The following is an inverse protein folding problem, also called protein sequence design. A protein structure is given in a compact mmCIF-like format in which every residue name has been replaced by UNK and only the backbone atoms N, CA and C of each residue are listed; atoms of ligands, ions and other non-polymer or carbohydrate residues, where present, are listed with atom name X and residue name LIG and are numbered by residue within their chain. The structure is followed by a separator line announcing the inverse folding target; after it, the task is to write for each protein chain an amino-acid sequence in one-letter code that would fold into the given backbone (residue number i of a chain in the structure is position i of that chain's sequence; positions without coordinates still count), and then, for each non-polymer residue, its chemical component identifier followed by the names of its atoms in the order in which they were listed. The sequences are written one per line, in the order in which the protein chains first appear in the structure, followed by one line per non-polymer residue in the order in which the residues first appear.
data_IF_342332870140
#
_entry.id   IF_342332870140
#
_cell.length_a   1.000
_cell.length_b   1.000
_cell.length_c   1.000
_cell.angle_alpha   90.00
_cell.angle_beta   90.00
_cell.angle_gamma   90.00
#
_symmetry.space_group_name_H-M   'P 1'
#
loop_
_entity.id
_entity.type
_entity.pdbx_description
1 polymer ?
#
# COMPACT_ATOMS: atom_id res chain seq x y z
N UNK A 1 -0.29 -9.35 10.32
CA UNK A 1 0.81 -9.03 9.82
C UNK A 1 1.08 -8.67 8.18
N UNK A 2 1.10 -7.52 7.43
CA UNK A 2 0.88 -7.53 5.80
C UNK A 2 1.88 -8.53 5.51
N UNK A 3 1.47 -9.44 4.56
CA UNK A 3 2.34 -9.67 3.51
C UNK A 3 3.40 -8.81 3.08
N UNK A 4 4.80 -8.91 3.66
CA UNK A 4 6.13 -8.02 2.54
C UNK A 4 6.01 -8.58 1.59
N UNK A 5 5.68 -7.71 0.64
CA UNK A 5 5.69 -8.06 -1.17
C UNK A 5 7.29 -8.51 -1.04
N UNK A 6 7.12 -10.01 -2.05
CA UNK A 6 8.75 -10.50 -2.18
C UNK A 6 9.43 -9.77 -2.94
N UNK A 7 9.12 -8.80 -3.60
CA UNK A 7 9.76 -8.53 -4.50
C UNK A 7 10.72 -7.02 -3.23
N UNK A 8 10.05 -6.69 -2.30
CA UNK A 8 10.66 -5.81 -1.44
C UNK A 8 12.01 -6.35 -0.68
N UNK A 9 11.91 -7.66 -0.25
CA UNK A 9 12.88 -8.50 0.00
C UNK A 9 13.93 -8.83 -0.80
N UNK A 10 13.54 -9.57 -1.75
CA UNK A 10 14.89 -9.44 -3.14
C UNK A 10 15.62 -8.62 -3.59
N UNK A 11 15.19 -6.92 -3.35
CA UNK A 11 15.52 -5.77 -3.39
C UNK A 11 16.51 -5.62 -2.14
N UNK A 12 16.14 -6.18 -0.85
CA UNK A 12 16.99 -5.95 0.51
C UNK A 12 18.22 -7.05 -0.20
N UNK A 13 18.16 -8.41 -0.53
CA UNK A 13 18.62 -9.06 -0.87
C UNK A 13 20.07 -8.43 -1.92
N UNK A 14 19.49 -8.14 -3.08
CA UNK A 14 20.25 -7.66 -3.86
C UNK A 14 21.17 -6.37 -3.29
N UNK A 15 20.67 -5.71 -2.24
CA UNK A 15 21.37 -4.91 -1.95
C UNK A 15 22.44 -4.96 -0.69
N UNK A 16 22.03 -5.78 0.25
CA UNK A 16 22.51 -6.24 1.01
C UNK A 16 23.62 -7.51 1.48
N UNK A 17 22.77 -8.40 0.51
CA UNK A 17 23.70 -9.58 0.79
C UNK A 17 25.34 -9.65 0.46
N UNK A 18 25.90 -9.67 1.11
CA UNK A 18 27.77 -9.99 0.79
C UNK A 18 28.04 -10.79 -0.13
N UNK A 19 27.55 -12.08 -0.37
CA UNK A 19 27.85 -13.32 -1.17
C UNK A 19 27.16 -12.64 -2.43
N UNK A 20 26.24 -11.69 -2.79
CA UNK A 20 25.80 -11.30 -4.04
C UNK A 20 26.93 -10.58 -4.43
N UNK A 21 27.23 -9.48 -3.38
CA UNK A 21 28.47 -8.77 -3.45
C UNK A 21 29.69 -9.09 -4.30
N UNK A 22 30.05 -9.70 -3.40
CA UNK A 22 31.04 -10.46 -3.69
C UNK A 22 31.36 -11.84 -5.21
N UNK A 23 30.28 -11.26 -5.57
CA UNK A 23 30.46 -12.45 -7.32
C UNK A 23 30.24 -10.98 -8.55
N UNK A 24 30.62 -9.76 -7.61
CA UNK A 24 30.51 -8.76 -8.77
C UNK A 24 28.75 -8.01 -9.40
N UNK A 25 29.33 -6.76 -10.00
CA UNK A 25 27.84 -6.28 -10.56
C UNK A 25 26.71 -7.06 -11.63
N UNK A 26 27.95 -7.74 -11.92
CA UNK A 26 27.03 -8.61 -13.21
C UNK A 26 26.47 -9.68 -13.19
N UNK A 27 26.88 -10.01 -11.76
CA UNK A 27 26.17 -11.30 -11.15
C UNK A 27 25.13 -10.85 -10.55
N UNK A 28 24.99 -10.23 -9.47
CA UNK A 28 23.89 -8.95 -9.15
C UNK A 28 22.77 -8.61 -10.44
N UNK A 29 23.42 -8.18 -11.30
CA UNK A 29 22.22 -8.20 -12.29
C UNK A 29 21.56 -9.38 -13.10
N UNK A 30 22.41 -10.67 -13.33
CA UNK A 30 22.17 -11.96 -13.75
C UNK A 30 20.95 -12.43 -12.35
N UNK A 31 21.78 -12.88 -11.18
CA UNK A 31 20.73 -12.50 -10.55
C UNK A 31 19.09 -11.92 -10.36
N UNK A 32 19.20 -11.00 -10.45
CA UNK A 32 17.89 -10.38 -10.21
C UNK A 32 17.38 -10.15 -11.26
N UNK A 33 16.93 -10.30 -12.57
CA UNK A 33 17.02 -10.95 -13.65
C UNK A 33 15.97 -12.58 -13.85
N UNK A 34 17.09 -13.37 -12.88
CA UNK A 34 16.52 -14.70 -12.56
C UNK A 34 15.42 -14.25 -11.58
N UNK A 35 15.50 -13.87 -10.52
CA UNK A 35 14.40 -14.17 -9.53
C UNK A 35 13.44 -13.37 -9.77
N UNK A 36 13.49 -12.23 -10.78
CA UNK A 36 11.95 -11.90 -12.08
C UNK A 36 11.39 -12.61 -12.55
N UNK A 37 12.01 -13.96 -13.09
CA UNK A 37 11.65 -14.81 -14.06
C UNK A 37 10.74 -15.83 -13.00
N UNK A 38 11.22 -16.25 -11.89
CA UNK A 38 10.55 -16.61 -10.84
C UNK A 38 8.87 -16.28 -10.22
N UNK A 39 8.91 -14.78 -10.60
CA UNK A 39 7.79 -13.86 -9.91
C UNK A 39 6.91 -13.95 -11.42
N UNK A 40 7.29 -13.40 -12.81
CA UNK A 40 6.71 -13.47 -13.74
C UNK A 40 6.00 -14.97 -13.92
N UNK A 41 7.04 -16.34 -13.97
CA UNK A 41 6.28 -17.52 -14.26
C UNK A 41 6.79 -18.57 -13.30
N UNK A 42 6.78 -18.36 -12.40
CA UNK A 42 7.20 -19.28 -10.84
C UNK A 42 5.82 -19.30 -10.53
N UNK A 43 5.30 -20.32 -10.20
CA UNK A 43 4.32 -20.71 -8.72
C UNK A 43 4.85 -21.57 -7.29
N UNK A 44 4.61 -20.50 -6.29
CA UNK A 44 5.39 -20.80 -4.88
C UNK A 44 6.37 -20.75 -4.91
N UNK A 45 7.18 -19.61 -5.71
CA UNK A 45 9.35 -19.21 -5.80
C UNK A 45 9.82 -20.60 -6.35
N UNK A 46 9.08 -20.97 -7.18
CA UNK A 46 9.69 -21.75 -8.41
C UNK A 46 9.31 -22.18 -9.31
N UNK A 47 10.40 -22.13 -10.26
CA UNK A 47 9.68 -22.42 -11.83
C UNK A 47 10.77 -23.50 -12.47
N UNK A 48 10.17 -24.01 -13.33
CA UNK A 48 11.01 -25.15 -14.17
C UNK A 48 11.08 -24.92 -15.52
N UNK A 49 11.78 -24.50 -16.01
CA UNK A 49 12.07 -24.37 -17.89
C UNK A 49 11.60 -25.57 -18.61
N UNK A 50 11.47 -24.56 -20.04
CA UNK A 50 10.76 -25.50 -20.84
C UNK A 50 9.37 -26.38 -20.24
N UNK A 51 8.74 -25.86 -19.05
CA UNK A 51 7.17 -26.57 -18.69
C UNK A 51 6.70 -25.70 -18.56
N UNK A 52 5.21 -26.15 -19.39
CA UNK A 52 4.31 -25.19 -19.72
C UNK A 52 4.16 -23.87 -20.46
N UNK A 53 4.24 -22.91 -19.84
CA UNK A 53 4.42 -21.57 -20.37
C UNK A 53 5.54 -20.84 -20.02
N UNK A 54 6.56 -21.80 -19.73
CA UNK A 54 7.70 -21.10 -19.24
C UNK A 54 8.79 -21.23 -20.61
N UNK A 55 9.51 -20.37 -20.64
CA UNK A 55 10.62 -20.36 -21.83
C UNK A 55 11.97 -21.50 -21.56
N UNK A 56 12.26 -21.76 -22.45
CA UNK A 56 13.64 -22.96 -22.91
C UNK A 56 14.65 -22.54 -21.92
N UNK A 57 15.52 -22.98 -21.21
CA UNK A 57 16.68 -22.32 -20.57
C UNK A 57 17.65 -21.59 -21.38
N UNK A 58 17.72 -22.38 -23.40
CA UNK A 58 18.19 -21.26 -24.19
C UNK A 58 17.76 -20.32 -24.96
N UNK A 59 16.16 -20.55 -24.82
CA UNK A 59 15.61 -19.22 -25.22
C UNK A 59 15.86 -17.85 -24.24
N UNK A 60 16.25 -18.40 -22.74
CA UNK A 60 15.97 -17.46 -21.57
C UNK A 60 17.67 -16.90 -21.76
N UNK A 61 18.23 -17.48 -21.98
CA UNK A 61 20.07 -17.19 -21.85
C UNK A 61 19.91 -16.24 -23.18
N UNK A 62 19.48 -16.56 -24.54
CA UNK A 62 19.46 -16.26 -25.82
C UNK A 62 18.73 -14.69 -25.85
N UNK A 63 17.48 -14.61 -25.29
CA UNK A 63 16.64 -13.69 -25.36
C UNK A 63 16.98 -12.14 -24.34
N UNK A 64 17.18 -13.49 -23.04
CA UNK A 64 17.23 -11.99 -21.58
C UNK A 64 17.96 -11.86 -21.41
N UNK A 65 18.98 -13.05 -21.15
CA UNK A 65 20.67 -12.74 -20.86
C UNK A 65 21.95 -12.05 -21.74
N UNK A 66 21.48 -12.50 -23.01
CA UNK A 66 22.52 -12.08 -24.40
C UNK A 66 23.68 -12.98 -24.35
N UNK A 67 23.34 -14.42 -23.81
CA UNK A 67 24.82 -15.17 -23.51
C UNK A 67 24.44 -16.44 -24.05
N UNK A 68 25.50 -17.51 -24.02
CA UNK A 68 25.49 -18.79 -24.09
C UNK A 68 24.52 -19.62 -22.93
N UNK A 69 23.74 -20.62 -23.48
CA UNK A 69 23.48 -21.54 -22.08
C UNK A 69 24.32 -22.20 -21.56
N UNK A 70 25.20 -22.41 -21.56
CA UNK A 70 26.31 -22.49 -20.53
C UNK A 70 27.01 -21.37 -19.89
N UNK A 71 26.98 -20.53 -20.54
CA UNK A 71 27.34 -19.35 -19.56
C UNK A 71 26.45 -19.09 -18.19
N UNK A 72 24.80 -19.34 -18.96
CA UNK A 72 23.98 -19.02 -17.92
C UNK A 72 24.06 -20.15 -17.16
N UNK A 73 24.08 -21.65 -17.29
CA UNK A 73 24.27 -22.73 -16.52
C UNK A 73 25.11 -22.12 -15.03
N UNK A 74 26.91 -21.83 -15.88
CA UNK A 74 27.93 -21.29 -14.96
C UNK A 74 27.78 -20.50 -14.02
N UNK A 75 26.58 -19.50 -14.18
CA UNK A 75 25.72 -18.14 -13.45
C UNK A 75 25.02 -18.64 -12.11
N UNK A 76 24.23 -19.80 -13.10
CA UNK A 76 23.21 -20.34 -11.78
C UNK A 76 23.82 -21.66 -10.96
N UNK A 77 24.68 -22.43 -11.37
CA UNK A 77 25.87 -22.96 -10.47
C UNK A 77 26.27 -21.88 -9.47
N UNK A 78 26.96 -21.56 -9.93
CA UNK A 78 27.90 -20.42 -8.82
C UNK A 78 27.06 -19.75 -7.55
N UNK A 79 25.68 -19.65 -8.25
CA UNK A 79 25.20 -18.75 -7.52
C UNK A 79 23.99 -19.74 -6.12
N UNK A 80 23.72 -20.88 -6.81
CA UNK A 80 23.41 -22.04 -6.06
C UNK A 80 24.23 -22.46 -5.03
N UNK A 81 25.63 -22.68 -5.70
CA UNK A 81 26.49 -23.06 -4.48
C UNK A 81 26.52 -21.83 -3.00
N UNK A 82 26.56 -20.73 -3.48
CA UNK A 82 26.59 -19.38 -2.73
C UNK A 82 24.98 -19.30 -1.74
N UNK A 83 23.77 -20.44 -2.07
CA UNK A 83 22.76 -20.48 -2.17
C UNK A 83 22.40 -19.29 -1.71
N UNK A 84 22.48 -18.36 -2.96
CA UNK A 84 21.59 -17.31 -3.35
C UNK A 84 19.96 -17.35 -3.65
N UNK A 85 20.26 -18.42 -4.40
CA UNK A 85 18.69 -19.35 -5.34
C UNK A 85 19.44 -21.09 -5.33
N UNK A 86 18.25 -21.57 -5.57
CA UNK A 86 18.06 -22.97 -5.94
C UNK A 86 18.18 -23.19 -6.89
N UNK A 87 19.09 -24.19 -7.37
CA UNK A 87 19.12 -24.50 -9.04
C UNK A 87 19.14 -26.29 -8.74
N UNK A 88 18.20 -26.64 -9.71
CA UNK A 88 18.93 -28.43 -9.92
C UNK A 88 18.71 -28.77 -11.44
N UNK A 89 20.15 -29.02 -12.06
CA UNK A 89 20.09 -29.16 -13.35
C UNK A 89 19.37 -30.67 -13.92
N UNK A 90 19.18 -31.49 -13.06
CA UNK A 90 18.07 -32.70 -13.44
C UNK A 90 17.12 -32.15 -13.67
N UNK A 91 16.21 -31.43 -12.86
CA UNK A 91 15.01 -31.09 -13.41
C UNK A 91 14.65 -29.86 -14.05
N UNK A 92 15.64 -29.14 -14.50
CA UNK A 92 15.49 -27.40 -14.73
C UNK A 92 15.28 -26.72 -14.20
N UNK A 93 14.63 -27.05 -12.75
CA UNK A 93 14.40 -26.19 -11.84
C UNK A 93 15.10 -24.71 -10.83
N UNK A 94 14.50 -23.68 -11.28
CA UNK A 94 14.89 -22.52 -10.37
C UNK A 94 13.94 -22.17 -9.19
N UNK A 95 15.13 -21.99 -8.05
CA UNK A 95 13.70 -21.53 -6.73
C UNK A 95 14.66 -20.09 -6.33
N UNK A 96 13.73 -19.57 -5.62
CA UNK A 96 14.26 -18.72 -5.01
C UNK A 96 15.04 -19.60 -3.59
N UNK A 97 16.07 -18.53 -2.81
CA UNK A 97 16.87 -18.74 -2.08
C UNK A 97 15.87 -19.33 -1.05
N UNK A 98 16.20 -20.07 -0.26
CA UNK A 98 15.17 -21.27 1.01
C UNK A 98 14.90 -20.23 1.88
N UNK A 99 15.51 -18.78 2.47
CA UNK A 99 14.44 -18.07 3.00
C UNK A 99 13.71 -17.39 2.61
N UNK A 100 13.04 -17.49 1.33
CA UNK A 100 11.74 -16.67 0.80
C UNK A 100 11.46 -17.98 0.49
N UNK A 101 11.27 -18.75 0.65
CA UNK A 101 10.39 -20.12 0.14
C UNK A 101 9.33 -20.06 1.16
N UNK A 102 7.88 -20.38 0.67
CA UNK A 102 6.97 -20.39 1.71
C UNK A 102 7.20 -21.88 2.25
N UNK A 103 7.16 -21.64 3.95
CA UNK A 103 6.66 -22.41 4.97
C UNK A 103 5.67 -23.73 3.89
N UNK A 104 6.34 -24.99 4.59
CA UNK A 104 5.78 -26.26 4.25
C UNK A 104 4.21 -26.56 4.42
N UNK A 105 4.02 -25.88 5.77
CA UNK A 105 2.69 -25.50 6.10
C UNK A 105 2.03 -24.46 5.56
N UNK A 106 2.20 -23.32 4.75
CA UNK A 106 1.84 -22.56 3.92
C UNK A 106 1.41 -23.44 2.64
N UNK A 107 2.37 -24.16 1.73
CA UNK A 107 1.88 -25.40 0.93
C UNK A 107 1.32 -26.22 1.02
N UNK A 108 1.38 -26.89 2.36
CA UNK A 108 0.42 -27.46 2.52
C UNK A 108 -1.43 -27.06 2.42
N UNK A 109 -1.96 -26.56 3.34
CA UNK A 109 -2.40 -24.79 2.76
C UNK A 109 -3.44 -24.57 1.69
N UNK A 110 -2.74 -24.30 0.74
CA UNK A 110 -2.90 -24.14 -0.64
C UNK A 110 -2.64 -25.23 -1.21
N UNK A 111 -2.20 -26.84 -1.32
CA UNK A 111 -2.89 -27.87 -1.52
C UNK A 111 -4.05 -28.43 -1.25
N UNK A 112 -4.22 -28.04 0.02
CA UNK A 112 -5.47 -28.55 0.66
C UNK A 112 -6.56 -27.23 0.52
N UNK A 113 -6.51 -26.08 -0.50
CA UNK A 113 -7.39 -24.92 -0.78
C UNK A 113 -7.58 -25.86 -2.31
N UNK A 114 -6.52 -26.43 -3.03
CA UNK A 114 -6.94 -26.75 -4.18
C UNK A 114 -8.05 -28.14 -3.97
N UNK A 115 -8.07 -28.76 -2.77
CA UNK A 115 -8.97 -29.77 -2.82
C UNK A 115 -10.10 -29.12 -2.22
N UNK A 116 -10.25 -28.57 -2.36
CA UNK A 116 -11.78 -27.69 -2.26
C UNK A 116 -11.32 -26.58 -0.52
N UNK A 117 -10.84 -27.05 0.31
CA UNK A 117 -10.75 -26.24 1.51
C UNK A 117 -11.43 -27.06 2.90
N UNK A 118 -11.21 -26.74 3.76
CA UNK A 118 -11.61 -27.36 4.96
C UNK A 118 -13.54 -27.24 4.72
N UNK A 119 -14.25 -27.91 4.67
CA UNK A 119 -15.56 -28.10 4.75
C UNK A 119 -16.51 -26.65 5.47
N UNK A 120 -16.76 -26.15 5.15
CA UNK A 120 -17.22 -24.84 6.20
C UNK A 120 -18.12 -25.41 7.17
N UNK A 121 -17.67 -25.22 8.48
CA UNK A 121 -18.80 -25.57 9.15
C UNK A 121 -20.11 -25.51 9.36
N UNK A 122 -20.68 -24.50 8.25
CA UNK A 122 -22.19 -24.23 7.89
C UNK A 122 -22.37 -23.82 6.82
N UNK A 123 -22.99 -24.92 6.06
CA UNK A 123 -23.41 -24.70 4.31
C UNK A 123 -23.74 -23.79 3.96
N UNK A 124 -23.78 -22.41 3.40
CA UNK A 124 -24.79 -21.77 2.62
C UNK A 124 -25.77 -22.36 1.99
N UNK A 125 -26.98 -21.91 2.80
CA UNK A 125 -28.14 -22.22 2.74
C UNK A 125 -28.63 -20.77 2.28
N UNK A 126 -29.56 -20.75 0.89
CA UNK A 126 -30.49 -19.50 0.51
C UNK A 126 -30.87 -18.75 1.31
N UNK A 127 -30.73 -19.25 2.79
CA UNK A 127 -31.13 -18.00 3.83
C UNK A 127 -29.82 -17.08 4.45
N UNK A 128 -28.78 -17.52 4.19
CA UNK A 128 -27.24 -17.19 4.90
C UNK A 128 -25.85 -16.88 3.66
N UNK A 129 -26.94 -17.27 2.35
CA UNK A 129 -26.00 -16.52 1.64
C UNK A 129 -26.27 -14.88 1.52
N UNK A 130 -24.66 -13.99 1.54
CA UNK A 130 -24.55 -12.92 2.19
C UNK A 130 -25.12 -11.95 0.18
N UNK A 131 -24.52 -12.99 -0.63
CA UNK A 131 -25.04 -12.31 -1.60
C UNK A 131 -26.58 -12.50 -2.14
N UNK A 132 -27.54 -13.05 -1.55
CA UNK A 132 -28.51 -12.97 -1.64
C UNK A 132 -29.71 -12.51 -1.08
N UNK A 133 -28.95 -11.70 0.18
CA UNK A 133 -29.69 -10.51 1.06
C UNK A 133 -30.36 -9.40 0.38
N UNK A 134 -29.84 -8.85 -1.03
CA UNK A 134 -30.06 -7.98 -1.72
C UNK A 134 -31.40 -8.33 -2.65
N UNK A 135 -31.99 -9.74 -2.98
CA UNK A 135 -32.91 -10.20 -3.77
C UNK A 135 -34.17 -9.85 -2.98
N UNK A 136 -34.87 -9.21 -3.67
CA UNK A 136 -36.71 -9.66 -3.05
C UNK A 136 -36.79 -11.11 -2.62
N UNK A 137 -37.88 -11.46 -1.77
CA UNK A 137 -38.29 -12.32 -0.92
C UNK A 137 -38.99 -12.77 -2.45
N UNK A 138 -38.46 -14.19 -2.45
CA UNK A 138 -39.24 -14.65 -3.52
C UNK A 138 -40.42 -15.20 -3.66
N UNK A 139 -41.37 -14.88 -4.14
CA UNK A 139 -42.53 -15.47 -4.15
C UNK A 139 -42.79 -16.95 -3.76
N UNK A 140 -43.49 -17.49 -2.28
CA UNK A 140 -43.83 -18.48 -2.32
C UNK A 140 -44.67 -19.00 -2.94
N UNK A 141 -44.46 -20.58 -3.34
CA UNK A 141 -45.04 -21.22 -4.26
C UNK A 141 -46.63 -21.54 -3.56
N UNK A 142 -47.63 -20.81 -4.28
CA UNK A 142 -48.85 -21.08 -3.99
C UNK A 142 -49.50 -19.59 -3.05
N UNK A 143 -49.02 -18.56 -3.41
CA UNK A 143 -49.29 -17.12 -2.77
C UNK A 143 -50.21 -16.17 -3.68
N UNK A 144 -51.27 -15.71 -3.77
CA UNK A 144 -52.08 -14.62 -4.73
C UNK A 144 -51.35 -13.79 -5.59
N UNK A 145 -50.95 -13.54 -6.58
CA UNK A 145 -50.40 -12.29 -7.17
C UNK A 145 -51.04 -10.75 -7.37
N UNK A 146 -50.46 -10.05 -6.63
CA UNK A 146 -50.88 -9.02 -6.71
C UNK A 146 -49.63 -8.15 -7.79
N UNK A 147 -50.29 -8.41 -8.97
CA UNK A 147 -49.84 -7.39 -10.24
C UNK A 147 -49.82 -5.97 -9.78
N UNK A 148 -48.77 -4.95 -10.03
CA UNK A 148 -48.16 -4.04 -10.25
C UNK A 148 -46.65 -3.76 -11.35
N UNK A 149 -47.63 -3.88 -12.12
CA UNK A 149 -46.68 -3.12 -13.69
C UNK A 149 -46.24 -1.58 -12.93
N UNK A 150 -44.66 -1.65 -13.28
CA UNK A 150 -43.50 -0.49 -13.33
C UNK A 150 -42.30 -0.73 -13.73
N UNK A 151 -42.22 -1.22 -14.99
CA UNK A 151 -41.20 -0.37 -15.83
C UNK A 151 -40.01 -0.24 -15.88
N UNK A 152 -39.31 -0.60 -16.63
CA UNK A 152 -38.11 0.16 -17.55
C UNK A 152 -37.02 0.40 -16.36
N UNK A 153 -35.45 0.14 -16.96
CA UNK A 153 -34.83 0.29 -17.95
C UNK A 153 -33.53 -0.87 -17.60
N UNK A 154 -32.88 -1.60 -18.49
CA UNK A 154 -31.54 -2.34 -19.22
C UNK A 154 -31.05 -0.87 -19.41
N UNK A 155 -29.76 -0.82 -18.92
CA UNK A 155 -28.49 0.36 -19.82
C UNK A 155 -27.61 -0.47 -19.55
N UNK A 156 -26.64 -1.05 -20.89
CA UNK A 156 -25.48 -1.33 -20.74
C UNK A 156 -24.36 -0.25 -21.20
N UNK A 157 -23.51 0.59 -20.40
CA UNK A 157 -22.64 1.38 -20.70
C UNK A 157 -21.16 0.75 -20.22
N UNK A 158 -20.42 0.76 -21.30
CA UNK A 158 -19.02 0.73 -20.32
C UNK A 158 -18.50 2.32 -21.12
N UNK A 159 -18.18 3.24 -19.89
CA UNK A 159 -17.13 4.22 -20.08
C UNK A 159 -15.57 3.40 -20.44
N UNK A 160 -15.31 3.70 -21.86
CA UNK A 160 -14.07 4.23 -22.11
C UNK A 160 -13.27 4.78 -21.63
N UNK A 161 -12.16 4.53 -20.88
CA UNK A 161 -11.38 5.35 -19.83
C UNK A 161 -10.01 5.55 -20.62
N UNK A 162 -10.05 6.96 -21.69
CA UNK A 162 -9.35 7.84 -22.33
C UNK A 162 -7.98 8.36 -21.80
N UNK A 163 -7.04 8.45 -21.18
CA UNK A 163 -5.83 9.53 -21.01
C UNK A 163 -6.04 10.54 -19.89
N UNK A 164 -6.07 10.22 -18.67
CA UNK A 164 -5.16 10.93 -17.80
C UNK A 164 -4.31 10.72 -17.32
N UNK A 165 -3.25 10.14 -17.97
CA UNK A 165 -1.93 9.53 -17.39
C UNK A 165 -0.92 10.52 -17.35
N UNK A 166 -1.05 11.87 -18.00
CA UNK A 166 0.35 13.14 -18.51
C UNK A 166 0.55 13.83 -17.02
N UNK A 167 -0.94 14.36 -16.17
CA UNK A 167 -0.73 15.23 -15.31
C UNK A 167 -0.14 14.75 -14.24
N UNK A 168 -0.34 13.30 -14.07
CA UNK A 168 -0.31 12.75 -12.15
C UNK A 168 1.18 12.47 -12.23
N UNK A 169 2.05 12.51 -13.11
CA UNK A 169 3.86 11.92 -12.85
C UNK A 169 4.13 13.36 -12.50
N UNK A 170 3.95 14.74 -12.29
CA UNK A 170 4.32 15.41 -12.42
C UNK A 170 4.47 16.35 -10.75
N UNK A 171 3.20 15.72 -10.55
CA UNK A 171 2.59 16.23 -8.57
C UNK A 171 3.62 15.47 -7.59
N UNK A 172 3.49 14.15 -8.17
CA UNK A 172 3.90 13.14 -6.94
C UNK A 172 5.61 12.73 -6.73
N UNK A 173 5.91 13.63 -7.70
CA UNK A 173 7.48 13.47 -7.76
C UNK A 173 8.49 15.05 -6.95
N UNK A 174 7.61 15.28 -5.92
CA UNK A 174 7.65 17.14 -5.67
C UNK A 174 7.28 16.47 -3.92
N UNK A 175 6.21 15.82 -3.83
CA UNK A 175 5.81 15.38 -2.52
C UNK A 175 6.88 13.54 -2.18
N UNK A 176 8.12 14.21 -2.37
CA UNK A 176 8.36 13.23 -1.79
C UNK A 176 8.60 13.43 0.11
N UNK A 177 7.28 12.57 0.61
CA UNK A 177 7.17 11.92 1.94
C UNK A 177 8.55 11.83 2.77
N UNK A 178 9.40 12.98 3.44
CA UNK A 178 10.37 12.50 4.06
C UNK A 178 9.61 11.38 4.80
N UNK A 179 10.25 10.34 5.17
CA UNK A 179 9.81 9.85 6.34
C UNK A 179 10.40 10.46 7.48
N UNK A 180 9.31 10.56 8.41
CA UNK A 180 9.21 11.58 9.70
C UNK A 180 10.28 10.91 10.27
N UNK A 181 11.12 12.28 11.23
CA UNK A 181 12.63 11.67 12.11
C UNK A 181 11.77 11.23 12.79
N UNK A 182 12.77 10.10 14.00
CA UNK A 182 11.92 9.44 15.40
C UNK A 182 11.53 9.95 16.38
N UNK A 183 12.12 11.44 16.49
CA UNK A 183 12.09 12.73 17.29
C UNK A 183 10.56 13.62 17.04
N UNK A 184 10.46 14.04 15.55
CA UNK A 184 9.11 14.44 15.68
C UNK A 184 7.88 13.34 15.63
N UNK A 185 8.30 12.29 15.68
CA UNK A 185 7.23 10.86 15.72
C UNK A 185 6.92 11.24 17.66
N UNK A 186 8.10 11.10 18.17
CA UNK A 186 8.43 11.39 20.02
C UNK A 186 7.43 12.44 20.24
N UNK A 187 7.71 13.47 19.39
CA UNK A 187 7.25 15.00 20.03
C UNK A 187 5.45 14.88 19.91
N UNK A 188 5.24 14.36 18.52
CA UNK A 188 3.55 14.13 18.37
C UNK A 188 2.96 13.03 19.28
N UNK A 189 3.42 12.12 19.28
CA UNK A 189 3.32 10.96 20.21
C UNK A 189 3.03 11.74 21.69
N UNK A 190 4.02 12.22 22.33
CA UNK A 190 3.72 12.60 23.86
C UNK A 190 2.53 14.05 23.78
N UNK A 191 2.50 14.58 22.54
CA UNK A 191 0.81 15.48 22.49
C UNK A 191 -0.58 14.68 22.51
N UNK A 192 -0.33 13.99 21.68
CA UNK A 192 -1.87 13.06 21.37
C UNK A 192 -1.97 12.23 22.23
N UNK A 193 -1.49 11.54 23.07
CA UNK A 193 -0.58 9.94 23.69
C UNK A 193 -2.01 10.18 24.64
N UNK A 194 -1.95 11.60 25.85
CA UNK A 194 -2.46 11.72 26.81
C UNK A 194 -3.80 12.37 26.45
N UNK A 195 -3.99 13.13 25.78
CA UNK A 195 -5.24 13.44 25.02
C UNK A 195 -6.14 12.31 24.27
N UNK A 196 -5.34 11.31 23.67
CA UNK A 196 -6.38 10.10 23.36
C UNK A 196 -6.86 9.41 24.50
N UNK A 197 -5.89 9.26 25.79
CA UNK A 197 -6.04 8.33 26.51
C UNK A 197 -7.23 9.10 27.33
N UNK A 198 -7.65 10.17 27.66
CA UNK A 198 -8.52 11.26 28.41
C UNK A 198 -9.79 10.45 27.59
N UNK A 199 -9.79 11.04 26.23
CA UNK A 199 -10.66 10.98 25.20
C UNK A 199 -11.62 9.36 25.72
N UNK A 200 -10.65 8.36 25.65
CA UNK A 200 -11.05 7.13 25.47
C UNK A 200 -11.75 6.93 27.06
N UNK A 201 -11.89 8.16 28.23
CA UNK A 201 -12.48 7.73 29.34
C UNK A 201 -11.50 6.92 30.19
N UNK A 202 -10.46 6.75 30.08
CA UNK A 202 -9.40 5.59 31.04
C UNK A 202 -8.82 6.60 31.95
N UNK A 203 -8.68 5.74 33.34
CA UNK A 203 -8.30 6.47 33.84
C UNK A 203 -7.13 6.22 34.25
N UNK A 204 -5.85 7.10 34.13
CA UNK A 204 -4.41 7.07 34.33
C UNK A 204 -3.90 6.09 35.24
N UNK A 205 -4.20 5.79 36.81
CA UNK A 205 -4.40 5.58 37.88
C UNK A 205 -4.48 3.88 38.05
N UNK A 206 -5.45 3.88 36.72
CA UNK A 206 -6.11 2.25 37.00
C UNK A 206 -5.64 1.68 35.66
N UNK A 207 -5.51 2.43 34.78
CA UNK A 207 -5.07 1.95 33.39
C UNK A 207 -3.67 2.11 33.33
N UNK A 208 -2.58 1.53 33.36
CA UNK A 208 -1.00 1.64 33.56
C UNK A 208 -0.72 1.91 32.25
N UNK A 209 -0.66 3.21 31.76
CA UNK A 209 0.13 3.94 30.86
C UNK A 209 0.07 3.36 29.68
N UNK A 210 -0.63 2.68 29.13
CA UNK A 210 -0.84 1.99 27.32
C UNK A 210 -1.42 2.52 26.46
N UNK A 211 -0.59 4.01 26.39
CA UNK A 211 -0.69 4.97 24.93
C UNK A 211 0.12 4.73 23.69
N UNK A 212 1.36 3.54 23.91
CA UNK A 212 2.06 3.37 22.77
C UNK A 212 1.51 2.96 21.52
N UNK A 213 0.03 2.54 21.44
CA UNK A 213 -0.09 2.63 19.45
C UNK A 213 -0.62 4.29 19.17
N UNK A 214 -0.43 5.54 19.75
CA UNK A 214 -0.31 6.70 19.49
C UNK A 214 0.96 7.18 18.96
N UNK A 215 1.48 6.14 19.37
CA UNK A 215 3.06 6.28 18.60
C UNK A 215 3.13 5.78 16.67
N UNK A 216 1.85 4.96 16.60
CA UNK A 216 1.62 4.68 15.59
C UNK A 216 0.92 5.62 14.48
N UNK A 217 0.20 5.76 15.19
CA UNK A 217 -0.86 6.85 15.41
C UNK A 217 0.29 8.49 14.08
N UNK A 218 0.51 8.58 15.22
CA UNK A 218 1.64 9.97 15.12
C UNK A 218 2.23 9.60 14.01
N UNK A 219 3.44 8.71 13.75
CA UNK A 219 4.16 8.20 12.64
C UNK A 219 3.19 8.00 11.36
N UNK A 220 1.61 7.73 11.43
CA UNK A 220 0.73 7.30 10.02
C UNK A 220 0.33 8.63 9.40
N UNK A 221 0.06 9.44 10.58
CA UNK A 221 -0.31 10.98 10.47
C UNK A 221 0.51 11.78 9.93
N UNK A 222 2.15 11.68 10.15
CA UNK A 222 3.16 12.31 10.02
C UNK A 222 3.46 12.17 8.31
N UNK A 223 3.63 10.92 7.88
CA UNK A 223 3.89 10.00 6.81
C UNK A 223 2.25 10.30 5.67
N UNK A 224 1.77 10.88 6.35
CA UNK A 224 0.92 11.52 4.93
C UNK A 224 1.14 12.61 5.32
N UNK A 225 1.79 13.89 5.56
CA UNK A 225 1.74 15.32 5.85
C UNK A 225 0.79 16.04 6.34
N UNK A 226 0.20 15.21 7.08
CA UNK A 226 -0.91 15.99 8.12
C UNK A 226 -0.41 16.65 8.82
N UNK A 227 -0.68 18.40 9.39
CA UNK A 227 -0.48 18.92 10.87
C UNK A 227 -0.81 18.82 11.60
N UNK A 228 -0.27 18.46 13.08
CA UNK A 228 -0.24 17.70 14.23
C UNK A 228 -1.54 18.15 14.78
N UNK A 229 -1.96 19.31 14.89
CA UNK A 229 -3.50 19.36 15.21
C UNK A 229 -4.52 18.54 14.66
N UNK A 230 -4.51 18.47 13.13
CA UNK A 230 -5.22 17.41 12.61
C UNK A 230 -4.90 16.23 12.98
N UNK A 231 -4.05 15.71 13.03
CA UNK A 231 -4.03 14.33 13.74
C UNK A 231 -4.60 14.17 14.88
N UNK A 232 -4.16 15.54 15.90
CA UNK A 232 -5.17 15.15 17.21
C UNK A 232 -6.61 15.32 16.79
N UNK A 233 -7.38 16.00 15.68
CA UNK A 233 -8.54 16.20 16.09
C UNK A 233 -9.31 14.24 15.38
N UNK A 234 -8.51 14.07 14.36
CA UNK A 234 -8.67 12.46 13.59
C UNK A 234 -8.63 12.01 14.53
N UNK A 235 -7.50 11.59 15.52
CA UNK A 235 -7.85 10.76 16.89
C UNK A 235 -8.84 10.82 17.80
N UNK A 236 -9.28 12.00 18.41
CA UNK A 236 -10.21 12.11 19.19
C UNK A 236 -11.45 11.92 19.02
N UNK A 237 -11.67 12.65 17.37
CA UNK A 237 -13.10 12.41 16.66
C UNK A 237 -13.37 10.97 16.51
N UNK A 238 -12.15 9.98 15.95
CA UNK A 238 -12.74 8.78 15.83
C UNK A 238 -12.82 7.83 17.28
N UNK A 239 -12.35 8.23 18.45
CA UNK A 239 -12.16 7.68 19.70
C UNK A 239 -13.81 7.95 20.24
N UNK A 240 -13.90 9.47 20.08
CA UNK A 240 -15.33 9.38 20.41
C UNK A 240 -16.40 8.98 19.66
N UNK A 241 -16.77 9.04 18.62
CA UNK A 241 -17.35 8.40 17.73
C UNK A 241 -17.10 6.76 17.67
N UNK A 242 -16.51 5.69 18.49
CA UNK A 242 -16.28 4.46 18.52
C UNK A 242 -16.91 4.14 19.94
N UNK A 243 -16.80 5.18 21.03
CA UNK A 243 -16.91 4.92 22.09
C UNK A 243 -18.21 5.18 22.34
N UNK A 244 -18.95 5.93 21.42
CA UNK A 244 -20.66 6.31 21.46
C UNK A 244 -21.43 5.34 21.07
N UNK A 245 -20.75 4.61 20.15
CA UNK A 245 -21.42 3.19 19.20
C UNK A 245 -20.96 2.17 20.17
N UNK A 246 -20.13 1.97 21.26
CA UNK A 246 -20.07 0.95 21.88
C UNK A 246 -21.10 1.33 22.79
N UNK A 247 -21.18 2.13 23.48
CA UNK A 247 -22.32 2.67 24.52
C UNK A 247 -23.59 2.24 24.12
N UNK A 248 -23.91 2.62 23.08
CA UNK A 248 -25.20 2.24 22.09
C UNK A 248 -25.94 1.09 21.80
N UNK A 249 -24.81 0.28 21.68
CA UNK A 249 -24.96 -1.63 21.68
C UNK A 249 -25.12 -2.57 23.16
N UNK A 250 -24.82 -1.38 24.42
CA UNK A 250 -25.27 -2.02 25.47
C UNK A 250 -24.25 -2.87 25.83
N UNK A 251 -23.02 -2.36 25.56
CA UNK A 251 -22.20 -3.75 25.46
C UNK A 251 -21.37 -3.17 26.89
N UNK A 252 -21.68 -4.22 27.60
CA UNK A 252 -21.58 -4.07 29.26
C UNK A 252 -19.65 -4.48 30.25
N UNK A 253 -19.11 -4.53 28.77
CA UNK A 253 -17.49 -4.87 29.24
C UNK A 253 -16.99 -3.15 28.61
N UNK A 254 -16.60 -2.77 29.96
CA UNK A 254 -15.78 -1.45 29.39
C UNK A 254 -14.14 -1.97 28.67
N UNK A 255 -14.10 -0.61 27.96
CA UNK A 255 -13.16 -0.59 26.73
C UNK A 255 -11.72 -0.60 27.40
N UNK A 256 -10.46 -1.83 27.67
CA UNK A 256 -9.93 -1.90 28.65
C UNK A 256 -8.46 -1.29 27.56
N UNK A 257 -8.30 -1.04 26.50
CA UNK A 257 -6.93 -0.39 26.10
C UNK A 257 -7.14 0.14 25.03
N UNK A 258 -6.45 1.34 24.40
CA UNK A 258 -6.59 2.13 23.49
C UNK A 258 -6.27 1.50 21.72
N UNK A 259 -5.51 0.38 21.75
CA UNK A 259 -5.47 -0.89 20.33
C UNK A 259 -7.00 -1.00 20.29
N UNK A 260 -7.99 -1.12 20.95
CA UNK A 260 -9.70 -1.39 20.34
C UNK A 260 -9.70 -0.06 18.74
N UNK A 261 -9.06 0.84 19.29
CA UNK A 261 -9.33 2.13 18.66
C UNK A 261 -8.68 2.05 17.47
N UNK A 262 -7.50 1.50 17.23
CA UNK A 262 -6.65 1.13 15.91
C UNK A 262 -6.94 1.09 14.76
N UNK A 263 -8.35 0.19 14.19
CA UNK A 263 -8.66 0.25 12.99
C UNK A 263 -10.16 1.72 12.61
N UNK A 264 -10.41 2.16 13.42
CA UNK A 264 -10.96 3.31 13.24
C UNK A 264 -10.13 4.39 13.32
N UNK A 265 -9.02 4.49 13.55
CA UNK A 265 -8.26 5.70 14.17
C UNK A 265 -7.03 5.56 12.62
N UNK A 266 -7.00 4.34 12.44
CA UNK A 266 -6.39 3.76 11.17
C UNK A 266 -6.53 4.35 9.84
N UNK A 267 -8.09 4.14 9.55
CA UNK A 267 -8.99 4.61 8.19
C UNK A 267 -9.17 5.76 8.56
N UNK A 268 -9.32 6.71 9.58
CA UNK A 268 -9.89 8.35 9.33
C UNK A 268 -8.14 9.28 8.91
N UNK A 269 -7.39 8.62 9.90
CA UNK A 269 -5.89 9.04 8.89
C UNK A 269 -5.82 8.42 7.34
N UNK A 270 -6.15 7.51 7.08
CA UNK A 270 -6.38 6.96 5.97
C UNK A 270 -7.23 7.57 4.79
N UNK A 271 -8.05 8.06 5.23
CA UNK A 271 -9.07 8.88 4.57
C UNK A 271 -8.42 10.25 4.68
N UNK A 272 -7.87 11.05 5.67
CA UNK A 272 -8.09 12.66 5.69
C UNK A 272 -6.84 13.54 4.69
N UNK A 273 -7.06 14.22 3.68
CA UNK A 273 -6.52 15.02 3.41
C UNK A 273 -6.09 15.97 4.08
N UNK A 274 -4.06 16.46 4.03
CA UNK A 274 -4.28 17.65 4.75
C UNK A 274 -4.71 19.20 4.86
N UNK A 275 -4.94 19.06 5.97
CA UNK A 275 -5.58 20.90 6.06
C UNK A 275 -4.75 21.77 5.36
N UNK A 276 -4.87 22.57 4.03
CA UNK A 276 -4.25 23.39 3.57
C UNK A 276 -4.16 24.49 4.95
N UNK A 277 -3.42 24.90 5.34
CA UNK A 277 -2.87 26.02 6.13
C UNK A 277 -3.33 27.41 5.24
N UNK A 278 -3.51 28.76 6.04
CA UNK A 278 -4.01 29.81 5.73
C UNK A 278 -2.68 30.36 4.94
N UNK A 279 -1.35 30.59 5.20
CA UNK A 279 0.17 30.71 4.57
C UNK A 279 0.09 29.70 3.67
N UNK A 280 -0.41 28.71 3.34
CA UNK A 280 0.18 27.90 2.19
C UNK A 280 -1.20 28.55 0.85
N UNK A 281 -2.50 28.81 1.16
CA UNK A 281 -3.49 29.33 0.39
C UNK A 281 -3.04 30.60 -0.17
N UNK A 282 -2.03 31.35 0.69
CA UNK A 282 -1.48 32.47 0.42
C UNK A 282 -0.77 32.52 -0.49
N UNK A 283 0.35 31.77 -0.34
CA UNK A 283 1.19 31.23 -0.95
C UNK A 283 0.29 31.11 -2.22
N UNK A 284 -0.46 30.11 -2.58
CA UNK A 284 -0.96 29.46 -3.65
C UNK A 284 -1.76 30.82 -4.49
N UNK A 285 -2.35 31.45 -4.01
CA UNK A 285 -2.92 33.04 -4.72
C UNK A 285 -1.59 33.79 -5.29
N UNK A 286 -0.50 33.95 -4.11
CA UNK A 286 0.41 34.92 -4.94
C UNK A 286 1.08 34.15 -6.19
N UNK A 287 1.07 32.48 -6.07
CA UNK A 287 1.69 31.70 -7.67
C UNK A 287 0.36 32.10 -8.39
N UNK A 288 -0.85 31.82 -8.02
CA UNK A 288 -1.81 32.40 -9.27
C UNK A 288 -1.38 33.32 -9.49
N UNK A 289 -1.54 34.63 -9.25
CA UNK A 289 -1.30 35.97 -9.71
C UNK A 289 -0.12 36.20 -10.59
N UNK A 290 1.07 35.35 -9.91
CA UNK A 290 2.35 35.21 -10.42
C UNK A 290 2.02 34.75 -12.35
N UNK A 291 1.54 33.79 -12.38
CA UNK A 291 1.32 32.99 -13.21
C UNK A 291 0.37 33.50 -14.52
N UNK A 292 -0.77 34.33 -14.01
CA UNK A 292 -1.41 35.18 -14.19
C UNK A 292 -0.93 36.52 -14.54
N UNK A 293 0.27 37.14 -14.14
CA UNK A 293 0.92 38.18 -15.01
C UNK A 293 2.03 38.09 -15.70
N UNK A 294 2.26 36.62 -15.87
CA UNK A 294 3.66 36.24 -16.43
C UNK A 294 2.82 35.53 -17.93
N UNK A 295 1.75 35.08 -17.94
CA UNK A 295 1.29 34.89 -18.55
C UNK A 295 0.52 35.75 -19.27
N UNK A 296 0.36 37.37 -19.14
CA UNK A 296 0.02 38.73 -19.88
C UNK A 296 1.07 39.17 -20.25
N UNK A 297 2.14 39.06 -19.69
CA UNK A 297 3.38 39.30 -20.02
C UNK A 297 4.17 39.29 -20.96
N UNK A 298 3.77 37.96 -21.19
CA UNK A 298 4.21 36.88 -22.15
C UNK A 298 3.42 37.38 -23.72
N UNK A 299 2.32 38.08 -24.12
CA UNK A 299 1.75 38.39 -25.16
C UNK A 299 2.48 39.70 -25.43
N UNK A 300 3.46 40.66 -24.52
CA UNK A 300 4.09 41.84 -24.68
C UNK A 300 5.23 41.17 -25.46
N UNK A 301 5.37 41.87 -27.25
CA UNK A 301 6.79 41.34 -27.58
C UNK A 301 8.23 41.65 -27.23
N UNK A 302 7.89 42.65 -26.08
CA UNK A 302 9.48 43.13 -25.61
C UNK A 302 9.78 42.25 -24.37
N UNK A 303 8.54 41.37 -23.79
CA UNK A 303 9.38 40.38 -22.11
C UNK A 303 8.85 39.26 -22.39
N UNK A 304 8.45 38.78 -23.72
CA UNK A 304 8.33 37.48 -24.22
C UNK A 304 9.73 36.63 -24.28
N UNK A 305 10.00 35.57 -22.95
CA UNK A 305 10.87 34.56 -22.46
C UNK A 305 11.05 34.77 -21.55
N UNK A 306 10.29 35.69 -20.62
CA UNK A 306 10.27 35.34 -18.85
C UNK A 306 10.34 34.14 -18.52
N UNK A 307 11.27 33.62 -17.50
CA UNK A 307 10.71 32.12 -17.01
C UNK A 307 9.49 32.02 -16.38
N UNK A 308 8.83 31.10 -16.54
CA UNK A 308 7.27 30.60 -15.80
C UNK A 308 7.87 30.34 -14.02
N UNK A 309 6.93 31.36 -13.44
CA UNK A 309 6.59 30.99 -12.37
C UNK A 309 6.80 29.70 -11.80
N UNK A 310 7.24 29.48 -10.60
CA UNK A 310 6.89 27.47 -9.84
C UNK A 310 6.76 28.00 -8.46
N UNK A 311 5.33 27.00 -8.43
CA UNK A 311 5.14 27.04 -6.63
C UNK A 311 6.02 26.60 -5.79
N UNK A 312 7.00 25.73 -5.93
CA UNK A 312 8.18 25.70 -5.29
C UNK A 312 8.77 26.76 -4.43
N UNK A 313 8.73 28.01 -5.71
CA UNK A 313 9.77 29.02 -5.19
C UNK A 313 9.18 30.18 -4.36
N UNK A 314 7.73 30.16 -4.25
CA UNK A 314 6.71 30.65 -3.11
C UNK A 314 6.85 30.21 -2.26
N UNK A 315 6.66 28.42 -2.02
CA UNK A 315 6.69 27.96 -0.61
C UNK A 315 7.71 27.84 0.01
N UNK A 316 8.79 27.96 -1.03
CA UNK A 316 10.46 27.95 -0.46
C UNK A 316 10.76 29.66 0.34
N UNK A 317 9.85 30.57 0.36
CA UNK A 317 10.01 31.73 0.78
C UNK A 317 9.13 31.85 1.44
N UNK A 318 7.76 31.39 1.70
CA UNK A 318 7.01 30.99 2.96
C UNK A 318 8.15 30.41 4.15
N UNK A 319 8.66 29.35 3.80
CA UNK A 319 9.53 28.86 4.82
C UNK A 319 10.71 30.10 5.31
N UNK A 320 11.34 30.70 4.37
CA UNK A 320 12.54 31.62 5.01
C UNK A 320 11.28 32.71 5.91
N UNK A 321 10.67 33.22 6.14
CA UNK A 321 9.63 34.01 6.47
C UNK A 321 9.32 33.34 7.72
N UNK A 322 9.01 32.58 7.76
CA UNK A 322 8.67 31.71 9.40
C UNK A 322 10.02 31.58 10.07
N UNK A 323 11.28 31.79 9.70
CA UNK A 323 12.48 31.12 9.92
C UNK A 323 13.53 32.55 10.48
N UNK A 324 12.59 33.62 10.28
CA UNK A 324 13.08 34.94 10.63
C UNK A 324 12.41 35.56 11.45
#
# INVERSE_FOLDING_TARGET
MARSIPERKLIFIANTDLRLQALGFAAVGVWLALMHLVLEHGTDGRVVFGRGRVPSLADVARIRFRMTETELVTHLETQSETQLLGWSAESGALTWPSELMPDARTLANRENGKKGGRPRKTALNERNNPNQYHMPPMAIPGGRSMSTDETQKTQTETPLRVASLAEASTLKSLEATAEPDAREIDEVFQRIGPVAYAAAGFDHARHMGGWAIARIWAADGLRKGLPVDQIEDIVVGAIDRVSKRHAAKGNQKEIGSLDYFKGAVGDDIKAASPRMTQERRDAERAYEEAVMKWGREQMDPVKRGAQQPKLSDFLANLQRQSAA
#
